data_IF_155307163737
#
_entry.id   IF_155307163737
#
_cell.length_a   1.000
_cell.length_b   1.000
_cell.length_c   1.000
_cell.angle_alpha   90.00
_cell.angle_beta   90.00
_cell.angle_gamma   90.00
#
_symmetry.space_group_name_H-M   'P 1'
#
loop_
_entity.id
_entity.type
_entity.pdbx_description
1 polymer ?
#
# COMPACT_ATOMS: atom_id res chain seq x y z
N UNK A 1 -9.30 10.80 -34.96
CA UNK A 1 -9.49 11.74 -33.70
C UNK A 1 -8.85 10.26 -32.66
N UNK A 2 -7.99 10.32 -31.78
CA UNK A 2 -7.43 9.06 -31.36
C UNK A 2 -8.23 9.59 -29.79
N UNK A 3 -9.00 8.22 -29.19
CA UNK A 3 -9.99 8.50 -27.85
C UNK A 3 -9.18 8.16 -26.39
N UNK A 4 -7.92 8.53 -26.79
CA UNK A 4 -6.50 8.45 -25.67
C UNK A 4 -5.70 9.55 -25.82
N UNK A 5 -5.82 10.24 -24.88
CA UNK A 5 -5.00 11.26 -25.26
C UNK A 5 -3.72 11.55 -24.08
N UNK A 6 -3.61 10.60 -23.33
CA UNK A 6 -2.54 10.52 -22.46
C UNK A 6 -1.46 9.41 -23.04
N UNK A 7 -0.59 8.72 -22.10
CA UNK A 7 0.36 7.64 -22.43
C UNK A 7 -0.29 6.49 -21.54
N UNK A 8 -0.03 5.21 -21.95
CA UNK A 8 -0.75 4.59 -20.69
C UNK A 8 -0.19 4.05 -19.57
N UNK A 9 0.87 4.78 -19.19
CA UNK A 9 1.98 5.01 -17.89
C UNK A 9 0.71 6.17 -17.19
N UNK A 10 0.49 7.25 -17.64
CA UNK A 10 -0.26 8.30 -17.17
C UNK A 10 -1.52 8.27 -16.82
N UNK A 11 -2.27 6.99 -17.44
CA UNK A 11 -3.72 6.85 -17.27
C UNK A 11 -3.79 6.07 -16.01
N UNK A 12 -2.41 4.80 -16.13
CA UNK A 12 -2.55 3.94 -14.84
C UNK A 12 -1.70 5.05 -13.24
N UNK A 13 -1.10 5.81 -13.87
CA UNK A 13 -0.50 6.39 -12.25
C UNK A 13 -2.05 7.31 -11.63
N UNK A 14 -2.63 7.83 -12.46
CA UNK A 14 -3.68 8.65 -12.37
C UNK A 14 -4.65 7.90 -11.51
N UNK A 15 -5.22 6.27 -12.06
CA UNK A 15 -6.47 5.85 -12.16
C UNK A 15 -6.03 4.40 -11.63
N UNK A 16 -5.03 3.76 -11.04
CA UNK A 16 -4.79 2.22 -10.77
C UNK A 16 -4.22 2.24 -9.96
N UNK A 17 -4.14 1.68 -8.84
CA UNK A 17 -3.52 0.94 -7.74
C UNK A 17 -3.14 -0.26 -7.78
N UNK A 18 -1.72 -0.94 -7.42
CA UNK A 18 -1.14 -2.02 -7.07
C UNK A 18 -0.84 -2.69 -5.59
N UNK A 19 -1.63 -3.74 -5.12
CA UNK A 19 -1.08 -4.35 -4.05
C UNK A 19 0.31 -4.78 -3.90
N UNK A 20 0.40 -5.14 -3.12
CA UNK A 20 1.84 -5.65 -2.61
C UNK A 20 1.93 -6.32 -1.42
N UNK A 21 2.52 -7.31 -1.19
CA UNK A 21 2.98 -8.32 0.01
C UNK A 21 3.86 -7.80 1.04
N UNK A 22 4.82 -7.13 0.53
CA UNK A 22 6.27 -6.65 1.66
C UNK A 22 7.22 -7.39 1.32
N UNK A 23 7.55 -8.25 1.18
CA UNK A 23 8.58 -9.13 0.63
C UNK A 23 9.17 -9.26 -0.67
N UNK A 24 8.30 -8.23 -1.88
CA UNK A 24 8.57 -8.44 -2.85
C UNK A 24 9.62 -7.54 -3.45
N UNK A 25 11.08 -8.07 -4.17
CA UNK A 25 12.23 -7.44 -4.38
C UNK A 25 11.73 -6.27 -5.72
N UNK A 26 10.63 -6.22 -6.24
CA UNK A 26 9.86 -4.89 -7.31
C UNK A 26 9.40 -4.03 -6.70
N UNK A 27 9.13 -3.91 -5.35
CA UNK A 27 8.75 -2.72 -4.52
C UNK A 27 9.17 -1.51 -4.56
N UNK A 28 10.53 -1.09 -4.87
CA UNK A 28 11.13 0.28 -5.22
C UNK A 28 10.76 0.41 -6.58
N UNK A 29 11.19 -0.48 -7.67
CA UNK A 29 10.90 -0.14 -8.76
C UNK A 29 9.32 0.01 -9.18
N UNK A 30 8.53 -0.43 -8.79
CA UNK A 30 7.52 -0.41 -9.05
C UNK A 30 6.89 1.05 -8.38
N UNK A 31 6.91 1.43 -7.49
CA UNK A 31 7.08 2.52 -6.70
C UNK A 31 7.15 3.86 -7.50
N UNK A 32 8.94 3.74 -8.34
CA UNK A 32 9.69 4.32 -8.95
C UNK A 32 8.45 4.66 -10.57
N UNK A 33 8.03 3.56 -10.68
CA UNK A 33 7.03 3.76 -12.30
C UNK A 33 5.64 4.51 -11.86
N UNK A 34 5.30 4.27 -10.70
CA UNK A 34 3.55 4.54 -10.55
C UNK A 34 3.42 5.25 -9.18
N UNK A 35 4.37 5.61 -8.58
CA UNK A 35 4.44 6.43 -7.00
C UNK A 35 3.73 5.36 -6.25
N UNK A 36 4.59 5.35 -4.60
CA UNK A 36 4.33 4.78 -3.56
C UNK A 36 3.22 5.25 -3.18
N UNK A 37 2.80 6.06 -3.30
CA UNK A 37 1.22 6.50 -2.83
C UNK A 37 0.00 5.33 -3.53
N UNK A 38 0.45 5.41 -5.01
CA UNK A 38 -0.22 4.34 -5.24
C UNK A 38 0.12 2.84 -5.21
N UNK A 39 0.46 2.39 -4.47
CA UNK A 39 0.64 0.95 -3.88
C UNK A 39 -0.10 0.50 -2.44
N UNK A 40 -0.51 -0.17 -2.57
CA UNK A 40 -1.64 -0.57 -1.31
C UNK A 40 -1.05 -2.11 -0.70
N UNK A 41 -0.80 -2.14 0.59
CA UNK A 41 0.04 -3.42 1.15
C UNK A 41 -1.14 -4.06 1.42
N UNK A 42 -1.40 -5.50 1.47
CA UNK A 42 -1.96 -6.62 1.11
C UNK A 42 -1.54 -7.65 1.74
N UNK A 43 -2.10 -8.95 2.57
CA UNK A 43 -1.59 -9.51 3.23
C UNK A 43 -1.85 -10.71 2.57
N UNK A 44 -3.01 -10.83 1.67
CA UNK A 44 -3.69 -12.30 0.86
C UNK A 44 -3.35 -13.38 1.44
N UNK A 45 -3.98 -12.96 2.29
CA UNK A 45 -4.81 -14.26 3.25
C UNK A 45 -5.91 -15.03 3.14
N UNK A 46 -6.14 -16.16 3.29
CA UNK A 46 -5.46 -17.40 3.85
C UNK A 46 -4.31 -17.80 2.64
N UNK A 47 -3.66 -16.91 1.51
CA UNK A 47 -3.12 -18.13 0.49
C UNK A 47 -1.95 -18.45 0.87
N UNK A 48 -1.32 -19.61 0.10
CA UNK A 48 -0.38 -20.54 0.60
C UNK A 48 1.49 -19.80 0.49
N UNK A 49 1.24 -18.45 -0.55
CA UNK A 49 2.24 -18.05 -0.72
C UNK A 49 2.41 -17.20 0.05
N UNK A 50 1.11 -16.56 0.65
CA UNK A 50 1.39 -15.49 1.80
C UNK A 50 2.15 -15.21 2.87
N UNK A 51 2.79 -14.35 3.33
CA UNK A 51 3.71 -14.11 4.03
C UNK A 51 2.93 -13.69 5.86
N UNK A 52 1.64 -13.52 5.54
CA UNK A 52 0.43 -13.45 6.64
C UNK A 52 0.99 -13.89 8.24
N UNK A 53 1.36 -14.04 9.14
CA UNK A 53 1.07 -12.49 9.70
C UNK A 53 2.16 -11.51 10.22
N UNK A 54 3.22 -11.85 9.00
CA UNK A 54 4.23 -10.41 9.08
C UNK A 54 4.09 -9.84 7.93
N UNK A 55 3.39 -9.80 7.44
CA UNK A 55 3.37 -8.77 5.96
C UNK A 55 3.87 -7.32 5.87
N UNK A 56 3.21 -6.81 7.00
CA UNK A 56 3.57 -5.17 7.16
C UNK A 56 4.87 -5.28 7.97
N UNK A 57 5.48 -5.99 8.73
CA UNK A 57 6.62 -5.83 9.15
C UNK A 57 8.11 -6.43 8.20
N UNK A 58 7.64 -7.09 7.38
CA UNK A 58 8.66 -7.31 6.22
C UNK A 58 8.83 -6.26 5.05
N UNK A 59 7.22 -5.65 4.53
CA UNK A 59 7.46 -4.20 3.95
C UNK A 59 8.45 -3.23 4.71
N UNK A 60 8.44 -3.22 6.44
CA UNK A 60 9.00 -1.80 6.83
C UNK A 60 10.86 -2.08 7.21
N UNK A 61 11.07 -3.57 6.53
CA UNK A 61 12.26 -3.92 6.91
C UNK A 61 12.70 -3.80 5.40
N UNK A 62 12.06 -4.22 4.62
CA UNK A 62 12.64 -4.44 3.18
C UNK A 62 12.67 -3.20 2.35
N UNK A 63 11.69 -1.68 2.67
CA UNK A 63 12.20 -1.15 1.76
C UNK A 63 12.37 0.92 2.86
N UNK A 64 12.89 1.41 2.34
CA UNK A 64 13.12 2.93 3.49
C UNK A 64 11.92 3.20 3.50
N UNK A 65 11.85 3.54 4.84
CA UNK A 65 10.96 3.84 5.93
C UNK A 65 10.02 4.76 5.33
N UNK A 66 10.05 6.10 4.89
CA UNK A 66 9.80 7.28 3.91
C UNK A 66 8.87 6.19 2.63
N UNK A 67 9.38 4.76 2.34
CA UNK A 67 8.66 4.40 0.78
C UNK A 67 7.29 3.75 1.57
N UNK A 68 7.94 2.74 2.47
CA UNK A 68 6.76 2.15 3.34
C UNK A 68 5.86 2.74 3.97
N UNK A 69 5.96 4.21 4.30
CA UNK A 69 4.58 4.71 4.74
C UNK A 69 4.02 5.08 3.61
N UNK A 70 4.11 5.48 2.54
CA UNK A 70 3.63 5.49 1.21
C UNK A 70 2.33 4.67 1.09
N UNK A 71 3.52 3.53 1.00
CA UNK A 71 2.49 2.33 0.38
C UNK A 71 1.39 2.01 1.73
N UNK A 72 1.87 2.28 2.80
CA UNK A 72 1.02 2.01 4.33
C UNK A 72 -0.25 2.81 3.72
N UNK A 73 -0.13 4.22 3.53
CA UNK A 73 -1.17 5.10 3.34
C UNK A 73 -1.79 5.03 2.26
N UNK A 74 -1.12 4.22 0.71
CA UNK A 74 -1.76 4.24 -0.39
C UNK A 74 -2.94 3.41 -0.62
N UNK A 75 -3.00 2.49 0.21
CA UNK A 75 -4.59 1.75 0.38
C UNK A 75 -5.29 2.91 1.34
N UNK A 76 -5.23 3.50 2.44
CA UNK A 76 -6.13 4.23 3.50
C UNK A 76 -6.39 5.27 2.66
N UNK A 77 -5.74 5.67 1.28
CA UNK A 77 -6.34 6.84 0.24
C UNK A 77 -7.28 6.42 -0.60
N UNK A 78 -7.08 5.42 -0.99
CA UNK A 78 -7.79 4.18 -2.00
C UNK A 78 -9.03 4.10 -1.58
N UNK A 79 -9.27 3.41 -0.01
CA UNK A 79 -10.64 3.17 0.43
C UNK A 79 -11.20 4.49 1.05
N UNK A 80 -10.40 5.57 1.23
CA UNK A 80 -11.19 7.07 1.85
C UNK A 80 -10.93 6.54 3.28
N UNK A 81 -9.60 6.61 3.66
CA UNK A 81 -9.72 6.62 5.55
C UNK A 81 -9.08 8.06 5.72
N UNK A 82 -9.62 8.51 6.94
CA UNK A 82 -9.42 9.84 7.78
C UNK A 82 -8.54 9.69 8.98
N UNK A 83 -8.01 10.60 9.23
CA UNK A 83 -7.81 10.92 10.84
C UNK A 83 -8.95 10.47 11.67
N UNK A 84 -10.09 10.25 11.54
CA UNK A 84 -10.77 10.03 12.56
C UNK A 84 -10.82 8.51 12.70
N UNK A 85 -10.50 7.79 11.48
CA UNK A 85 -10.51 6.29 11.05
C UNK A 85 -9.09 5.83 12.00
N UNK A 86 -8.29 6.75 11.74
CA UNK A 86 -6.88 6.72 12.69
C UNK A 86 -6.78 6.26 13.99
N UNK A 87 -7.50 7.39 14.29
CA UNK A 87 -7.88 7.94 15.76
C UNK A 87 -8.64 6.65 16.61
N UNK A 88 -9.92 6.46 16.09
CA UNK A 88 -10.36 5.07 15.98
C UNK A 88 -10.03 3.91 16.03
N UNK A 89 -8.59 3.76 15.60
CA UNK A 89 -8.08 2.65 15.12
C UNK A 89 -6.58 2.62 16.59
N UNK A 90 -6.66 3.51 16.85
CA UNK A 90 -5.27 3.98 18.10
C UNK A 90 -6.42 3.43 19.58
N UNK A 91 -7.47 4.32 19.33
CA UNK A 91 -8.64 4.02 20.64
C UNK A 91 -8.45 2.73 21.14
N UNK A 92 -9.07 1.71 19.95
CA UNK A 92 -9.33 0.45 19.94
C UNK A 92 -8.01 -0.49 20.52
N UNK A 93 -6.68 0.01 19.62
CA UNK A 93 -5.44 -0.87 20.52
C UNK A 93 -4.83 -0.62 22.07
N UNK A 94 -5.92 0.59 22.60
CA UNK A 94 -5.15 1.01 23.62
C UNK A 94 -6.17 -0.06 24.44
N UNK A 95 -6.78 -0.42 24.35
CA UNK A 95 -7.97 -0.82 24.92
C UNK A 95 -7.98 -2.70 25.06
N UNK A 96 -7.13 -2.91 24.05
CA UNK A 96 -6.56 -4.36 24.39
C UNK A 96 -5.28 -4.62 24.70
N UNK A 97 -4.80 -3.31 25.23
CA UNK A 97 -3.42 -3.73 26.03
C UNK A 97 -3.37 -3.46 27.55
N UNK A 98 -5.11 -3.41 28.25
CA UNK A 98 -5.13 -3.31 29.18
C UNK A 98 -6.49 -4.46 30.09
#
# INVERSE_FOLDING_TARGET
>A
MAYLTLMPREYFRRNCWAAVEGSEPEIEATAGLIGADRMCISTDYPHFDSNFPHVAENLLKNVPRELAAQILMGGAHLYGFTDADFKKADAAAAKRRT
#
